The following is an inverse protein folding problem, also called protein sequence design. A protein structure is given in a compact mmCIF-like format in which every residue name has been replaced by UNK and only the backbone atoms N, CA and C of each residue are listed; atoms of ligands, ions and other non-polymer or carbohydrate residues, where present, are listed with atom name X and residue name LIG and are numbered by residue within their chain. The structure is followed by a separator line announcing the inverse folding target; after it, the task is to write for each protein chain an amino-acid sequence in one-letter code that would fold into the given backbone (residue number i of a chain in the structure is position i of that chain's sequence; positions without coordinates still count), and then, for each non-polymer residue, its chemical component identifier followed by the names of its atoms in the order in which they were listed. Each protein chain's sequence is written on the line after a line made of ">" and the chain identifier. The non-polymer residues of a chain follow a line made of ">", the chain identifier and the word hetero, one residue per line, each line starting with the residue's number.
data_IF_768778788008
#
_entry.id   IF_768778788008
#
_cell.length_a   1.000
_cell.length_b   1.000
_cell.length_c   1.000
_cell.angle_alpha   90.00
_cell.angle_beta   90.00
_cell.angle_gamma   90.00
#
_symmetry.space_group_name_H-M   'P 1'
#
loop_
_entity.id
_entity.type
_entity.pdbx_description
1 polymer ?
#
# COMPACT_ATOMS: atom_id res chain seq x y z
N UNK A 1 -7.55 56.69 30.59
CA UNK A 1 -6.63 55.36 31.09
C UNK A 1 -7.58 54.13 31.36
N UNK A 2 -7.10 53.45 30.09
CA UNK A 2 -7.64 51.65 30.00
C UNK A 2 -7.55 51.44 28.31
N UNK A 3 -6.39 50.55 28.78
CA UNK A 3 -6.25 49.72 27.42
C UNK A 3 -6.88 48.89 27.17
N UNK A 4 -7.46 48.20 26.20
CA UNK A 4 -8.20 47.45 26.05
C UNK A 4 -7.18 46.77 24.53
N UNK A 5 -7.04 45.58 25.38
CA UNK A 5 -6.45 44.40 24.29
C UNK A 5 -6.86 43.49 23.65
N UNK A 6 -7.06 43.89 22.00
CA UNK A 6 -7.72 43.06 21.33
C UNK A 6 -6.74 41.84 20.48
N UNK A 7 -6.42 40.71 21.52
CA UNK A 7 -5.82 39.71 20.69
C UNK A 7 -6.40 39.23 19.68
N UNK A 8 -5.85 39.20 18.98
CA UNK A 8 -6.11 38.44 17.71
C UNK A 8 -5.49 37.21 17.26
N UNK A 9 -6.25 36.00 17.43
CA UNK A 9 -5.64 34.88 17.78
C UNK A 9 -5.14 34.82 15.97
N UNK A 10 -3.58 34.97 15.52
CA UNK A 10 -2.69 34.44 14.57
C UNK A 10 -2.20 32.91 14.42
N UNK A 11 -2.94 32.19 13.57
CA UNK A 11 -2.58 31.09 13.30
C UNK A 11 -1.31 30.20 13.39
N UNK A 12 -1.30 29.81 14.35
CA UNK A 12 0.22 29.13 14.70
C UNK A 12 0.73 27.59 13.80
N UNK A 13 1.61 28.52 12.57
CA UNK A 13 2.54 28.15 11.57
C UNK A 13 3.83 28.19 12.53
N UNK A 14 4.04 27.44 13.56
CA UNK A 14 5.25 27.91 14.50
C UNK A 14 5.86 26.46 14.28
N UNK A 15 7.07 26.74 13.88
CA UNK A 15 8.45 26.03 13.97
C UNK A 15 9.11 26.20 15.33
N UNK A 16 8.12 25.03 16.58
CA UNK A 16 9.08 25.35 17.76
C UNK A 16 10.57 24.89 17.85
N UNK A 17 11.50 25.75 17.55
CA UNK A 17 12.84 25.76 18.21
C UNK A 17 13.01 25.75 19.55
N UNK A 18 12.47 23.92 20.04
CA UNK A 18 13.28 24.35 21.67
C UNK A 18 14.04 22.96 21.86
N UNK A 19 14.89 22.87 22.36
CA UNK A 19 16.10 21.43 22.55
C UNK A 19 15.31 20.73 23.40
N UNK A 20 14.44 20.24 22.57
CA UNK A 20 13.48 18.52 22.96
C UNK A 20 14.81 17.73 22.19
N UNK A 21 15.47 16.85 22.38
CA UNK A 21 15.70 15.22 22.10
C UNK A 21 14.90 14.65 21.18
N UNK A 22 14.04 15.12 20.20
CA UNK A 22 13.55 14.33 19.47
C UNK A 22 13.02 15.29 18.45
N UNK A 23 12.94 15.45 16.77
CA UNK A 23 12.37 16.11 15.94
C UNK A 23 10.51 15.57 15.99
N UNK A 24 9.51 16.52 16.57
CA UNK A 24 8.11 15.92 15.91
C UNK A 24 8.29 17.06 14.52
N UNK A 25 7.80 16.16 13.38
CA UNK A 25 7.59 16.75 11.78
C UNK A 25 5.91 16.56 11.86
N UNK A 26 5.25 17.61 11.97
CA UNK A 26 3.53 17.82 11.60
C UNK A 26 3.87 17.72 9.71
N UNK A 27 3.24 16.29 9.38
CA UNK A 27 2.91 16.02 8.15
C UNK A 27 1.07 16.80 7.99
N UNK A 28 0.42 16.88 7.19
CA UNK A 28 -1.11 17.43 6.64
C UNK A 28 -1.88 16.42 7.44
N UNK A 29 -2.24 16.24 8.71
CA UNK A 29 -3.40 15.54 9.69
C UNK A 29 -2.62 14.50 10.44
N UNK A 30 -1.03 14.66 10.68
CA UNK A 30 -0.19 13.26 11.03
C UNK A 30 0.83 13.75 11.74
N UNK A 31 1.49 13.51 13.32
CA UNK A 31 2.70 13.94 13.85
C UNK A 31 3.64 12.49 13.21
N UNK A 32 4.55 12.93 12.93
CA UNK A 32 5.91 11.96 12.99
C UNK A 32 6.87 12.43 13.79
N UNK A 33 7.46 11.28 14.69
CA UNK A 33 8.55 11.76 15.67
C UNK A 33 9.51 10.72 14.99
N UNK A 34 10.58 12.42 14.58
CA UNK A 34 11.85 11.74 14.07
C UNK A 34 13.15 12.28 15.41
N UNK A 35 14.46 11.78 15.06
CA UNK A 35 15.54 11.84 15.93
C UNK A 35 16.16 13.20 15.93
N UNK A 36 16.31 13.71 14.78
CA UNK A 36 17.25 15.13 14.41
C UNK A 36 16.15 16.08 13.62
N UNK A 37 15.81 17.51 14.25
CA UNK A 37 15.89 18.32 13.71
C UNK A 37 16.69 19.06 12.58
N UNK A 38 16.47 19.36 11.44
CA UNK A 38 17.81 19.57 9.62
C UNK A 38 17.76 18.28 9.11
N UNK A 39 17.36 17.16 9.29
CA UNK A 39 17.41 16.02 8.53
C UNK A 39 16.71 16.02 7.18
N UNK A 40 16.94 15.83 6.32
CA UNK A 40 15.81 15.10 5.31
C UNK A 40 15.34 13.48 5.01
N UNK A 41 14.50 13.82 5.12
CA UNK A 41 13.53 12.81 5.56
C UNK A 41 12.18 12.52 4.31
N UNK A 42 12.08 11.00 4.12
CA UNK A 42 11.03 10.89 2.82
C UNK A 42 9.72 10.03 3.71
N UNK A 43 8.95 10.70 3.47
CA UNK A 43 7.31 9.51 3.74
C UNK A 43 7.09 9.07 2.15
N UNK A 44 7.42 7.88 2.26
CA UNK A 44 6.88 7.00 1.11
C UNK A 44 5.59 6.30 1.51
N UNK A 45 4.65 6.69 0.58
CA UNK A 45 2.84 6.32 0.55
C UNK A 45 2.43 5.34 -0.42
N UNK A 46 1.86 4.19 0.09
CA UNK A 46 1.90 3.44 -1.38
C UNK A 46 0.38 2.70 -0.89
N UNK A 47 -0.36 3.40 -0.14
CA UNK A 47 -1.76 2.70 0.24
C UNK A 47 -1.86 1.25 0.61
N UNK A 48 -0.66 0.88 0.59
CA UNK A 48 -0.62 -0.63 0.62
C UNK A 48 0.16 -1.02 2.39
N UNK A 49 0.11 -1.66 3.17
CA UNK A 49 0.60 -2.24 4.23
C UNK A 49 1.47 -3.34 3.94
N UNK A 50 2.61 -3.33 4.86
CA UNK A 50 3.95 -4.11 4.80
C UNK A 50 4.89 -4.24 3.89
N UNK A 51 4.77 -3.47 2.84
CA UNK A 51 5.63 -3.46 1.37
C UNK A 51 7.05 -2.51 2.18
N UNK A 52 7.93 -3.82 1.79
CA UNK A 52 9.03 -3.92 2.43
C UNK A 52 9.93 -2.62 1.84
N UNK A 53 10.69 -1.62 2.13
CA UNK A 53 11.35 -0.84 1.23
C UNK A 53 13.17 -0.73 1.83
N UNK A 54 13.94 -0.69 1.11
CA UNK A 54 15.13 -0.21 1.00
C UNK A 54 15.80 0.99 0.42
N UNK A 55 16.12 1.64 1.66
CA UNK A 55 17.58 2.53 1.08
C UNK A 55 18.84 2.26 0.37
N UNK A 56 19.31 2.79 -0.30
CA UNK A 56 20.40 2.39 -1.29
C UNK A 56 21.24 0.84 -1.08
N UNK A 57 20.00 0.38 -1.28
CA UNK A 57 19.90 -1.21 -1.40
C UNK A 57 20.13 -1.90 0.83
N UNK A 58 19.99 -1.27 1.32
CA UNK A 58 19.77 -1.46 3.13
C UNK A 58 17.96 -1.64 3.18
N UNK A 59 17.95 -2.44 3.45
CA UNK A 59 16.49 -2.58 4.16
C UNK A 59 16.27 -1.21 5.66
N UNK A 60 15.39 -0.42 5.54
CA UNK A 60 15.16 0.53 6.31
C UNK A 60 14.01 0.53 6.79
N UNK A 61 12.56 0.44 6.13
CA UNK A 61 11.26 0.36 6.55
C UNK A 61 10.64 -0.89 6.26
N UNK A 62 9.04 -1.02 6.33
CA UNK A 62 8.19 -1.50 5.97
C UNK A 62 7.02 -0.61 6.42
N UNK A 63 6.27 -0.67 4.97
CA UNK A 63 4.67 0.34 5.31
C UNK A 63 3.99 -0.26 6.27
N UNK A 64 3.54 0.96 7.26
CA UNK A 64 2.43 0.72 8.32
C UNK A 64 0.93 0.72 7.95
N UNK A 65 -0.08 0.49 8.40
CA UNK A 65 -1.17 0.33 8.46
C UNK A 65 -1.81 1.09 7.86
N UNK A 66 -1.43 2.28 7.33
CA UNK A 66 -1.96 2.98 6.43
C UNK A 66 -1.40 2.87 4.90
N UNK A 67 -0.13 1.98 5.20
CA UNK A 67 0.55 2.22 3.49
C UNK A 67 1.69 2.98 4.09
N UNK A 68 1.69 3.94 4.73
CA UNK A 68 3.37 4.70 4.80
C UNK A 68 4.33 4.26 5.56
N UNK A 69 5.80 4.75 5.17
CA UNK A 69 6.50 4.79 5.83
C UNK A 69 7.68 6.03 6.18
N UNK A 70 8.15 6.27 6.86
CA UNK A 70 9.47 7.27 7.07
C UNK A 70 10.52 6.96 6.81
N UNK A 71 11.27 7.01 6.03
CA UNK A 71 12.74 7.38 5.45
C UNK A 71 13.49 8.44 6.18
N UNK A 72 14.62 8.04 6.96
CA UNK A 72 15.60 9.09 7.07
C UNK A 72 17.15 8.90 7.14
N UNK A 73 17.69 10.13 7.48
CA UNK A 73 19.10 9.71 7.04
C UNK A 73 19.78 10.13 5.69
N UNK A 74 19.09 10.43 5.14
CA UNK A 74 19.09 10.59 3.42
C UNK A 74 20.39 11.70 3.18
N UNK A 75 21.90 11.45 2.78
CA UNK A 75 22.84 12.49 2.40
C UNK A 75 21.84 13.41 1.89
N UNK A 76 23.00 15.14 2.12
CA UNK A 76 22.65 16.06 1.16
C UNK A 76 23.56 16.23 -0.22
N UNK A 77 22.71 16.49 -1.38
CA UNK A 77 23.16 16.57 -2.30
C UNK A 77 23.95 15.04 -3.64
N UNK A 78 23.03 14.32 -2.55
CA UNK A 78 23.43 12.97 -3.78
C UNK A 78 22.18 12.15 -3.39
N UNK A 79 22.09 11.56 -5.01
CA UNK A 79 20.94 10.70 -5.23
C UNK A 79 20.60 9.53 -4.41
N UNK A 80 19.81 9.35 -3.86
CA UNK A 80 19.69 8.02 -3.00
C UNK A 80 17.86 7.54 -3.68
N UNK A 81 18.47 6.17 -3.93
CA UNK A 81 18.26 5.40 -4.12
C UNK A 81 16.96 4.68 -3.32
N UNK A 82 15.40 4.62 -3.04
CA UNK A 82 14.13 4.06 -2.27
C UNK A 82 13.82 2.86 -3.62
N UNK A 83 14.06 1.82 -2.97
CA UNK A 83 13.29 0.03 -3.51
C UNK A 83 12.44 -0.22 -2.99
N UNK A 84 12.04 -1.03 -3.50
CA UNK A 84 10.92 -2.08 -2.81
C UNK A 84 11.90 -3.38 -2.85
N UNK A 85 11.80 -4.25 -1.49
CA UNK A 85 12.35 -5.25 -1.43
C UNK A 85 11.87 -6.34 -2.02
N UNK A 86 12.17 -6.56 -3.22
CA UNK A 86 11.31 -7.55 -3.87
C UNK A 86 11.11 -9.41 -3.15
N UNK A 87 12.34 -9.66 -2.96
CA UNK A 87 12.22 -10.56 -2.28
C UNK A 87 11.67 -10.95 -1.07
N UNK A 88 11.33 -10.04 -0.17
CA UNK A 88 10.66 -9.72 1.02
C UNK A 88 9.38 -9.30 0.65
N UNK A 89 8.48 -9.12 -0.67
CA UNK A 89 7.41 -8.65 -1.09
C UNK A 89 6.50 -9.57 -0.61
N UNK A 90 5.26 -9.39 -0.04
CA UNK A 90 3.99 -10.91 -0.42
C UNK A 90 3.54 -10.89 -1.54
N UNK A 91 3.98 -12.49 -1.95
CA UNK A 91 3.46 -12.81 -3.33
C UNK A 91 2.39 -12.83 -3.89
N UNK A 92 1.32 -11.94 -3.66
CA UNK A 92 0.00 -11.53 -3.52
C UNK A 92 -0.07 -9.71 -4.19
N UNK A 93 1.36 -9.37 -3.87
CA UNK A 93 1.56 -8.10 -4.00
C UNK A 93 1.89 -8.03 -5.11
N UNK A 94 2.01 -6.94 -6.00
CA UNK A 94 3.20 -7.18 -7.08
C UNK A 94 3.02 -5.51 -7.47
N UNK A 95 4.60 -4.91 -7.44
CA UNK A 95 4.94 -3.84 -7.53
C UNK A 95 5.05 -3.52 -9.27
N UNK A 96 4.90 -2.06 -9.69
CA UNK A 96 5.08 -1.49 -11.20
C UNK A 96 6.33 -0.65 -11.19
N UNK A 97 6.56 -0.26 -10.47
CA UNK A 97 7.95 0.33 -10.43
C UNK A 97 8.81 -0.44 -9.01
N UNK A 98 9.79 -0.87 -9.05
CA UNK A 98 10.56 -1.45 -8.12
C UNK A 98 11.69 -0.72 -7.67
N UNK A 99 11.95 0.65 -8.37
CA UNK A 99 13.20 1.42 -7.46
C UNK A 99 12.29 2.74 -7.78
N UNK A 100 13.28 3.94 -7.30
CA UNK A 100 12.94 5.51 -7.20
C UNK A 100 14.47 6.62 -6.77
N UNK A 101 14.73 7.32 -7.66
CA UNK A 101 15.73 8.18 -7.63
C UNK A 101 15.20 9.67 -7.24
N UNK A 102 15.86 9.46 -5.43
CA UNK A 102 15.72 10.78 -5.20
C UNK A 102 16.89 11.77 -4.60
N UNK A 103 16.84 12.78 -5.01
CA UNK A 103 17.72 14.14 -5.19
C UNK A 103 17.05 15.08 -4.56
N UNK A 104 17.72 15.15 -2.97
CA UNK A 104 17.08 16.23 -1.93
C UNK A 104 18.12 17.11 -1.50
N UNK A 105 17.95 18.16 -2.24
CA UNK A 105 18.93 19.60 -2.09
C UNK A 105 18.64 20.55 -0.66
N UNK A 106 17.73 20.37 -0.23
CA UNK A 106 17.20 21.23 1.05
C UNK A 106 16.65 19.92 2.17
N UNK A 107 16.97 20.47 3.49
CA UNK A 107 16.42 19.91 4.38
C UNK A 107 14.76 20.20 4.72
N UNK A 108 14.14 18.96 4.85
CA UNK A 108 12.64 18.97 4.61
C UNK A 108 12.34 17.54 4.74
N UNK A 109 11.01 17.38 4.55
CA UNK A 109 10.20 16.35 4.15
C UNK A 109 9.70 16.28 2.99
N UNK A 110 9.62 15.39 2.19
CA UNK A 110 9.64 14.91 1.04
C UNK A 110 8.37 13.82 1.00
N UNK A 111 7.68 13.95 -0.21
CA UNK A 111 6.73 12.48 -0.42
C UNK A 111 6.99 11.95 -1.73
N UNK A 112 7.19 10.64 -1.50
CA UNK A 112 7.71 9.60 -2.88
C UNK A 112 6.06 8.90 -2.89
N UNK A 113 5.23 9.58 -3.69
CA UNK A 113 3.64 9.03 -3.66
C UNK A 113 4.27 7.46 -4.67
N UNK A 114 3.80 6.72 -4.38
CA UNK A 114 3.36 5.35 -5.12
C UNK A 114 2.01 4.71 -4.62
N UNK A 115 1.08 5.01 -4.40
CA UNK A 115 -0.43 5.37 -3.92
C UNK A 115 -0.65 4.10 -5.40
N UNK A 116 -0.46 4.46 -6.86
CA UNK A 116 -1.10 3.71 -7.38
C UNK A 116 0.22 2.37 -7.97
N UNK A 117 1.57 2.42 -7.14
CA UNK A 117 2.30 1.48 -7.82
C UNK A 117 2.47 0.29 -7.56
N UNK A 118 1.35 -0.28 -6.54
CA UNK A 118 1.41 -1.76 -5.95
C UNK A 118 -0.26 -2.35 -6.30
N UNK A 119 -0.38 -3.38 -7.52
CA UNK A 119 -1.57 -4.38 -7.72
C UNK A 119 -1.65 -5.11 -6.65
N UNK A 120 -2.33 -5.70 -5.50
CA UNK A 120 -3.28 -6.75 -4.50
C UNK A 120 -3.43 -7.44 -5.23
N UNK A 121 -3.55 -8.92 -4.95
CA UNK A 121 -4.17 -9.55 -5.04
C UNK A 121 -4.56 -10.71 -3.93
N UNK A 122 -5.81 -11.54 -3.83
CA UNK A 122 -6.53 -11.87 -3.10
C UNK A 122 -6.59 -13.40 -3.03
N UNK A 123 -6.65 -14.86 -2.71
CA UNK A 123 -6.98 -16.02 -2.76
C UNK A 123 -8.86 -16.01 -2.80
N UNK A 124 -9.38 -16.94 -3.41
CA UNK A 124 -10.67 -17.06 -3.40
C UNK A 124 -10.94 -18.64 -3.71
N UNK A 125 -11.34 -19.52 -3.05
CA UNK A 125 -11.59 -20.67 -3.58
C UNK A 125 -13.26 -20.78 -4.19
N UNK A 126 -13.64 -21.15 -5.16
CA UNK A 126 -14.73 -20.84 -5.64
C UNK A 126 -15.14 -22.87 -6.02
N UNK A 127 -16.60 -22.54 -5.90
CA UNK A 127 -17.14 -23.80 -5.81
C UNK A 127 -18.85 -23.77 -6.45
N UNK A 128 -18.80 -24.69 -7.22
CA UNK A 128 -20.25 -24.86 -7.89
C UNK A 128 -21.42 -25.51 -6.85
N UNK A 129 -20.94 -26.28 -5.47
CA UNK A 129 -22.07 -26.92 -4.72
C UNK A 129 -21.30 -26.40 -3.40
N UNK A 130 -21.92 -26.57 -1.73
CA UNK A 130 -21.42 -26.17 -0.89
C UNK A 130 -20.14 -27.13 -0.50
N UNK A 131 -19.94 -28.14 -0.92
CA UNK A 131 -19.15 -29.08 -0.72
C UNK A 131 -18.21 -29.58 -1.62
N UNK A 132 -18.65 -29.14 -2.93
CA UNK A 132 -17.67 -29.44 -4.48
C UNK A 132 -17.10 -28.18 -5.07
N UNK A 133 -16.04 -27.94 -4.81
CA UNK A 133 -15.09 -26.95 -5.70
C UNK A 133 -14.54 -27.38 -6.94
N UNK A 134 -14.62 -26.11 -7.79
CA UNK A 134 -13.82 -26.32 -9.03
C UNK A 134 -12.56 -26.69 -9.20
N UNK A 135 -11.77 -27.95 -9.59
CA UNK A 135 -10.35 -28.24 -10.10
C UNK A 135 -9.98 -27.50 -11.35
N UNK A 136 -9.12 -26.98 -11.60
CA UNK A 136 -8.20 -26.65 -12.59
C UNK A 136 -9.64 -26.00 -13.62
N UNK A 137 -10.63 -24.95 -12.97
CA UNK A 137 -11.52 -24.12 -13.65
C UNK A 137 -11.17 -22.71 -14.17
N UNK A 138 -11.86 -22.13 -14.84
CA UNK A 138 -11.41 -20.84 -15.20
C UNK A 138 -12.72 -19.70 -14.39
N UNK A 139 -12.45 -18.88 -13.94
CA UNK A 139 -12.97 -17.94 -13.61
C UNK A 139 -13.06 -16.35 -14.69
N UNK A 140 -14.05 -16.39 -15.35
CA UNK A 140 -13.84 -14.74 -16.35
C UNK A 140 -14.46 -13.81 -15.93
N UNK A 141 -13.74 -12.66 -15.91
CA UNK A 141 -14.76 -11.58 -14.98
C UNK A 141 -13.81 -10.41 -16.01
N UNK A 142 -14.95 -9.35 -16.50
CA UNK A 142 -14.74 -8.24 -17.14
C UNK A 142 -13.13 -8.63 -17.75
N UNK A 143 -13.65 -9.36 -18.88
CA UNK A 143 -12.78 -9.78 -19.94
C UNK A 143 -11.58 -10.28 -19.72
N UNK A 144 -11.33 -10.86 -18.66
CA UNK A 144 -9.89 -11.28 -18.06
C UNK A 144 -10.31 -13.24 -17.63
N UNK A 145 -9.28 -13.71 -17.41
CA UNK A 145 -9.24 -15.25 -17.92
C UNK A 145 -8.49 -15.68 -16.05
N UNK A 146 -8.98 -16.33 -15.20
CA UNK A 146 -8.40 -16.44 -14.25
C UNK A 146 -8.78 -17.84 -13.96
N UNK A 147 -6.98 -18.54 -14.12
CA UNK A 147 -7.36 -19.98 -13.52
C UNK A 147 -6.92 -20.18 -12.33
N UNK A 148 -8.17 -21.71 -12.07
CA UNK A 148 -7.79 -22.27 -10.81
C UNK A 148 -6.88 -23.22 -10.57
N UNK A 149 -6.52 -23.17 -9.60
CA UNK A 149 -5.53 -24.65 -9.05
C UNK A 149 -6.67 -26.16 -8.80
N UNK A 150 -5.93 -26.84 -8.90
CA UNK A 150 -6.15 -28.32 -7.95
C UNK A 150 -7.18 -28.00 -6.88
N UNK A 151 -6.92 -27.28 -6.10
CA UNK A 151 -7.82 -27.33 -4.79
C UNK A 151 -8.95 -26.04 -5.24
N UNK A 152 -8.98 -25.51 -6.44
CA UNK A 152 -10.22 -24.47 -6.38
C UNK A 152 -10.17 -23.17 -6.16
N UNK A 153 -9.07 -22.89 -5.66
CA UNK A 153 -8.10 -21.50 -5.76
C UNK A 153 -8.00 -20.73 -6.89
N UNK A 154 -8.25 -19.64 -6.67
CA UNK A 154 -8.15 -18.41 -7.68
C UNK A 154 -7.47 -17.22 -7.22
N UNK A 155 -6.12 -16.49 -7.93
CA UNK A 155 -6.20 -15.53 -7.04
C UNK A 155 -6.88 -14.14 -8.23
N UNK A 156 -7.45 -13.66 -7.64
CA UNK A 156 -7.93 -12.04 -8.10
C UNK A 156 -7.47 -10.75 -7.93
N UNK A 157 -7.75 -9.81 -7.95
CA UNK A 157 -7.57 -8.37 -7.83
C UNK A 157 -8.17 -8.03 -6.40
N UNK A 158 -7.99 -7.79 -5.46
CA UNK A 158 -8.10 -7.52 -4.17
C UNK A 158 -8.62 -6.02 -4.52
N UNK A 159 -9.98 -5.68 -5.01
CA UNK A 159 -10.56 -4.22 -5.28
C UNK A 159 -11.68 -3.88 -4.25
N UNK A 160 -11.67 -4.51 -2.99
CA UNK A 160 -12.24 -4.30 -1.73
C UNK A 160 -14.03 -3.98 -2.44
N UNK A 161 -13.91 -4.31 -3.71
CA UNK A 161 -15.71 -4.60 -4.07
C UNK A 161 -15.94 -6.11 -4.66
N UNK A 162 -17.48 -6.39 -4.77
CA UNK A 162 -17.94 -7.61 -5.35
C UNK A 162 -16.87 -7.57 -6.38
N UNK A 163 -16.92 -9.18 -7.44
CA UNK A 163 -16.37 -9.46 -8.42
C UNK A 163 -17.51 -10.49 -8.62
N UNK A 164 -17.97 -10.32 -9.98
CA UNK A 164 -19.21 -10.72 -10.92
C UNK A 164 -18.29 -11.65 -11.85
N UNK A 165 -18.62 -12.73 -12.50
CA UNK A 165 -18.25 -13.44 -13.18
C UNK A 165 -18.48 -14.63 -13.53
N UNK A 166 -18.59 -15.62 -14.55
CA UNK A 166 -18.35 -16.93 -14.87
C UNK A 166 -17.78 -17.86 -14.64
N UNK A 167 -18.01 -18.83 -13.56
CA UNK A 167 -17.49 -20.45 -13.43
C UNK A 167 -17.18 -21.24 -14.67
N UNK A 168 -16.31 -21.66 -14.99
CA UNK A 168 -16.26 -22.75 -16.01
C UNK A 168 -15.20 -23.93 -15.61
N UNK A 169 -16.12 -25.20 -15.70
CA UNK A 169 -14.87 -26.39 -15.67
C UNK A 169 -14.06 -26.46 -17.15
N UNK A 170 -12.63 -27.04 -16.49
CA UNK A 170 -11.98 -27.43 -17.05
C UNK A 170 -12.28 -28.25 -18.17
N UNK A 171 -12.81 -28.84 -18.78
CA UNK A 171 -13.72 -29.25 -19.66
C UNK A 171 -14.83 -28.66 -20.42
N UNK A 172 -15.30 -26.99 -19.60
CA UNK A 172 -16.41 -26.32 -20.26
C UNK A 172 -17.69 -27.36 -19.87
N UNK A 173 -17.84 -28.01 -19.34
CA UNK A 173 -19.09 -29.07 -19.23
C UNK A 173 -20.05 -28.23 -18.58
N UNK A 174 -19.55 -27.62 -17.33
CA UNK A 174 -19.93 -26.78 -16.72
C UNK A 174 -20.20 -25.62 -16.33
N UNK A 175 -20.95 -24.30 -16.23
CA UNK A 175 -21.14 -23.84 -15.99
C UNK A 175 -21.56 -22.50 -14.80
N UNK A 176 -21.34 -21.60 -14.66
CA UNK A 176 -22.39 -20.78 -13.47
C UNK A 176 -22.23 -19.54 -13.67
N UNK A 177 -23.25 -18.41 -13.33
CA UNK A 177 -22.54 -17.04 -13.33
C UNK A 177 -22.58 -16.71 -11.64
N UNK A 178 -21.46 -16.49 -11.09
CA UNK A 178 -21.31 -16.15 -9.46
C UNK A 178 -20.57 -14.98 -8.86
N UNK A 179 -20.91 -14.68 -7.74
CA UNK A 179 -20.42 -13.06 -7.76
C UNK A 179 -19.72 -13.64 -6.16
N UNK A 180 -18.26 -13.55 -6.27
CA UNK A 180 -17.19 -13.09 -5.67
C UNK A 180 -17.21 -11.46 -4.52
N UNK A 181 -17.90 -12.36 -2.97
CA UNK A 181 -17.90 -10.74 -2.63
C UNK A 181 -16.68 -10.16 -1.80
N UNK A 182 -16.57 -9.02 -1.82
CA UNK A 182 -15.54 -7.80 -1.65
C UNK A 182 -14.85 -8.71 -0.71
N UNK A 183 -15.05 -9.38 0.36
CA UNK A 183 -14.47 -9.61 1.48
C UNK A 183 -14.45 -11.53 1.80
N UNK A 184 -14.00 -11.70 2.13
CA UNK A 184 -14.00 -13.12 2.33
C UNK A 184 -12.75 -14.45 1.47
N UNK A 185 -12.69 -15.42 1.41
CA UNK A 185 -11.69 -16.58 0.81
C UNK A 185 -12.85 -17.23 -0.18
N UNK A 186 -14.34 -17.40 -0.13
CA UNK A 186 -14.47 -18.33 -0.50
C UNK A 186 -16.30 -17.88 -1.20
N UNK A 187 -16.37 -18.67 -2.61
CA UNK A 187 -17.66 -18.18 -3.28
C UNK A 187 -17.94 -19.40 -3.64
N UNK A 188 -19.91 -19.11 -3.90
CA UNK A 188 -20.14 -20.45 -4.33
C UNK A 188 -21.40 -20.53 -5.96
N UNK A 189 -21.43 -20.77 -6.72
CA UNK A 189 -22.60 -20.77 -7.09
C UNK A 189 -23.88 -21.13 -6.86
N UNK A 190 -24.41 -20.38 -7.34
CA UNK A 190 -26.11 -19.47 -7.17
C UNK A 190 -26.98 -20.86 -7.01
#
# INVERSE_FOLDING_TARGET
>A
SRTGDGRTASGLAGSLSGEVRGAVTFLPGRAVLGQKLGQRAVVVRTNTPGIPLLLNGARVAVTDASGEALLTGLPEGSVSQVAVDLDALPFNITARDATADIALAQSGVYILDWTRNFDVSRWVQLFYTPTEFSVYGVFLSGGQKYTLDDQGFVLIPDTRKAVRGTLQSDDGARQCELEIPATGDRAICP
#
